data_IF_751140817920
#
_entry.id   IF_751140817920
#
_cell.length_a   1.000
_cell.length_b   1.000
_cell.length_c   1.000
_cell.angle_alpha   90.00
_cell.angle_beta   90.00
_cell.angle_gamma   90.00
#
_symmetry.space_group_name_H-M   'P 1'
#
loop_
_entity.id
_entity.type
_entity.pdbx_description
1 polymer ?
#
# COMPACT_ATOMS: atom_id res chain seq x y z
N UNK A 1 18.70 13.11 -8.11
CA UNK A 1 17.34 12.35 -8.60
C UNK A 1 16.82 13.99 -8.18
N UNK A 2 16.22 14.40 -9.19
CA UNK A 2 14.80 15.81 -8.57
C UNK A 2 14.55 15.65 -7.13
N UNK A 3 14.27 16.90 -7.03
CA UNK A 3 13.56 16.72 -5.28
C UNK A 3 12.33 16.31 -6.10
N UNK A 4 11.11 16.61 -4.67
CA UNK A 4 9.93 15.71 -5.08
C UNK A 4 9.15 16.82 -5.22
N UNK A 5 9.21 18.29 -5.14
CA UNK A 5 8.54 19.48 -5.70
C UNK A 5 9.16 19.48 -7.42
N UNK A 6 10.24 19.05 -7.87
CA UNK A 6 10.63 19.32 -9.34
C UNK A 6 9.42 18.20 -9.47
N UNK A 7 9.68 16.84 -9.18
CA UNK A 7 8.99 15.61 -9.82
C UNK A 7 7.49 16.16 -9.75
N UNK A 8 7.05 16.77 -8.86
CA UNK A 8 5.21 17.20 -8.91
C UNK A 8 4.81 18.14 -9.95
N UNK A 9 6.04 19.00 -10.16
CA UNK A 9 5.46 19.74 -10.97
C UNK A 9 5.90 19.15 -12.75
N UNK A 10 6.69 18.72 -12.56
CA UNK A 10 6.94 17.47 -13.98
C UNK A 10 5.47 16.78 -14.01
N UNK A 11 5.08 16.05 -13.42
CA UNK A 11 3.89 15.56 -13.31
C UNK A 11 2.84 16.34 -14.03
N UNK A 12 2.41 17.46 -12.82
CA UNK A 12 1.41 17.96 -13.39
C UNK A 12 1.53 18.79 -15.15
N UNK A 13 2.64 19.22 -15.63
CA UNK A 13 3.12 19.86 -16.56
C UNK A 13 2.71 18.49 -17.91
N UNK A 14 2.63 17.04 -17.34
CA UNK A 14 2.74 16.02 -18.43
C UNK A 14 1.43 15.66 -18.07
N UNK A 15 1.10 16.08 -17.29
CA UNK A 15 -0.74 14.66 -17.17
C UNK A 15 -1.80 15.39 -17.37
N UNK A 16 -1.28 17.60 -17.03
CA UNK A 16 -2.10 17.97 -17.71
C UNK A 16 -3.31 18.42 -15.86
N UNK A 17 -2.77 17.35 -15.03
CA UNK A 17 -3.69 17.74 -13.62
C UNK A 17 -2.85 19.03 -12.77
N UNK A 18 -3.78 19.59 -12.70
CA UNK A 18 -3.51 20.75 -12.01
C UNK A 18 -3.27 20.99 -10.24
N UNK A 19 -4.14 20.13 -9.39
CA UNK A 19 -3.83 19.61 -8.65
C UNK A 19 -2.90 19.48 -7.48
N UNK A 20 -1.56 20.04 -7.95
CA UNK A 20 0.00 19.46 -6.89
C UNK A 20 -0.33 18.62 -5.89
N UNK A 21 -1.27 18.72 -5.07
CA UNK A 21 -1.80 18.22 -3.15
C UNK A 21 -2.22 16.62 -3.73
N UNK A 22 -2.74 16.22 -4.55
CA UNK A 22 -3.50 15.53 -5.18
C UNK A 22 -2.26 14.31 -5.72
N UNK A 23 -1.21 15.29 -6.64
CA UNK A 23 -0.39 14.34 -7.41
C UNK A 23 0.77 14.73 -6.34
N UNK A 24 1.22 14.88 -5.58
CA UNK A 24 1.73 15.12 -4.24
C UNK A 24 1.25 13.34 -3.70
N UNK A 25 0.21 13.22 -2.90
CA UNK A 25 0.07 12.06 -2.26
C UNK A 25 -0.06 10.89 -3.32
N UNK A 26 -0.65 10.84 -4.48
CA UNK A 26 -0.39 10.10 -5.47
C UNK A 26 1.06 9.50 -5.78
N UNK A 27 1.86 10.07 -5.75
CA UNK A 27 3.13 10.15 -5.79
C UNK A 27 4.00 9.20 -4.37
N UNK A 28 3.58 9.73 -3.76
CA UNK A 28 3.62 9.15 -2.07
C UNK A 28 3.18 7.90 -1.96
N UNK A 29 2.05 7.74 -2.28
CA UNK A 29 1.50 6.62 -2.22
C UNK A 29 2.27 5.48 -3.26
N UNK A 30 2.42 5.50 -4.42
CA UNK A 30 2.91 4.97 -5.39
C UNK A 30 4.40 4.67 -4.95
N UNK A 31 5.21 5.61 -4.31
CA UNK A 31 6.89 5.25 -3.76
C UNK A 31 6.41 4.14 -2.32
N UNK A 32 5.33 4.01 -1.74
CA UNK A 32 5.50 3.74 -0.22
C UNK A 32 4.54 1.86 -0.84
N UNK A 33 4.33 2.36 -2.16
CA UNK A 33 3.10 0.88 -2.58
C UNK A 33 5.02 0.15 -3.39
N UNK A 34 6.13 0.98 -3.97
CA UNK A 34 6.80 0.18 -4.53
C UNK A 34 8.28 0.24 -3.46
N UNK A 35 8.21 0.40 -2.24
CA UNK A 35 9.06 -0.01 -1.18
C UNK A 35 8.35 -1.13 -0.57
N UNK A 36 6.73 -1.60 -0.64
CA UNK A 36 6.33 -2.46 0.14
C UNK A 36 6.91 -3.92 -0.95
N UNK A 37 6.82 -3.76 -2.40
CA UNK A 37 7.00 -4.94 -3.25
C UNK A 37 8.14 -4.96 -3.59
N UNK A 38 9.54 -4.21 -2.60
CA UNK A 38 10.65 -4.36 -2.73
C UNK A 38 11.37 -5.16 -1.54
N UNK A 39 10.20 -5.51 -0.92
CA UNK A 39 10.32 -6.42 0.52
C UNK A 39 9.89 -7.58 -0.03
N UNK A 40 10.25 -8.51 1.22
CA UNK A 40 9.50 -10.17 0.87
C UNK A 40 8.29 -10.31 1.01
N UNK A 41 7.31 -9.18 0.65
CA UNK A 41 5.91 -9.26 1.14
C UNK A 41 5.49 -10.08 -0.34
N UNK A 42 5.96 -9.34 -1.61
CA UNK A 42 5.57 -9.53 -2.93
C UNK A 42 5.76 -11.08 -3.24
N UNK A 43 6.20 -11.79 -2.21
CA UNK A 43 6.24 -13.45 -2.88
C UNK A 43 4.91 -13.93 -1.93
N UNK A 44 3.93 -13.17 -1.00
CA UNK A 44 2.97 -13.84 -0.55
C UNK A 44 1.51 -12.91 -0.77
N UNK A 45 1.76 -11.46 -0.73
CA UNK A 45 0.97 -10.67 -0.54
C UNK A 45 0.15 -9.89 -2.45
N UNK A 46 -0.94 -10.05 -3.16
CA UNK A 46 -0.95 -9.14 -4.15
C UNK A 46 -1.60 -8.31 -3.74
N UNK A 47 -1.37 -7.17 -4.74
CA UNK A 47 -1.89 -5.74 -4.61
C UNK A 47 -3.49 -5.57 -5.53
N UNK A 48 -4.94 -5.49 -4.99
CA UNK A 48 -6.27 -5.53 -5.52
C UNK A 48 -6.69 -4.44 -5.23
N UNK A 49 -8.41 -4.60 -5.49
CA UNK A 49 -8.54 -3.24 -5.42
C UNK A 49 -9.12 -2.05 -6.66
N UNK A 50 -10.01 -1.19 -6.25
CA UNK A 50 -9.96 -0.16 -7.21
C UNK A 50 -8.73 0.74 -7.24
N UNK A 51 -7.87 0.87 -6.57
CA UNK A 51 -6.46 1.15 -6.76
C UNK A 51 -5.52 0.43 -7.73
N UNK A 52 -5.60 -0.84 -7.24
CA UNK A 52 -4.88 -1.63 -7.96
C UNK A 52 -5.91 -0.98 -9.57
N UNK A 53 -6.70 -0.89 -9.82
CA UNK A 53 -7.40 -1.18 -11.15
C UNK A 53 -6.87 0.55 -11.76
N UNK A 54 -7.20 1.58 -11.03
CA UNK A 54 -6.56 2.76 -11.63
C UNK A 54 -5.69 3.00 -11.84
N UNK A 55 -4.45 2.49 -10.76
CA UNK A 55 -3.11 2.20 -10.99
C UNK A 55 -2.29 1.51 -12.27
N UNK A 56 -2.80 0.81 -12.44
CA UNK A 56 -1.70 -0.47 -13.24
C UNK A 56 -3.16 -0.95 -14.83
N UNK A 57 -4.47 -0.69 -14.78
CA UNK A 57 -5.33 -0.74 -15.79
C UNK A 57 -5.70 0.33 -16.81
N UNK A 58 -6.43 1.29 -15.77
CA UNK A 58 -7.79 2.44 -15.90
C UNK A 58 -6.58 3.65 -16.28
N UNK A 59 -5.36 3.94 -16.41
CA UNK A 59 -4.61 5.14 -16.75
C UNK A 59 -5.41 6.37 -15.82
N UNK A 60 -5.19 5.97 -14.37
CA UNK A 60 -5.52 7.17 -13.85
C UNK A 60 -6.53 8.50 -13.63
N UNK A 61 -7.85 8.04 -14.55
CA UNK A 61 -9.12 8.54 -14.28
C UNK A 61 -9.81 9.06 -13.33
N UNK A 62 -9.58 8.28 -12.04
CA UNK A 62 -9.68 8.81 -10.56
C UNK A 62 -8.55 8.86 -9.63
N UNK A 63 -8.45 9.53 -9.01
CA UNK A 63 -7.68 8.99 -7.63
C UNK A 63 -8.45 8.35 -6.63
N UNK A 64 -7.52 7.90 -6.11
CA UNK A 64 -7.84 6.16 -5.32
C UNK A 64 -6.26 6.19 -4.29
N UNK A 65 -6.77 6.04 -3.17
CA UNK A 65 -5.97 6.42 -1.68
C UNK A 65 -5.74 5.04 -1.09
N UNK A 66 -6.59 4.30 -1.39
CA UNK A 66 -6.80 2.94 -0.47
C UNK A 66 -5.62 1.76 -1.11
N UNK A 67 -4.88 1.19 -0.30
CA UNK A 67 -4.26 0.17 -0.92
C UNK A 67 -4.68 -1.13 -0.24
N UNK A 68 -5.58 -1.84 -1.08
CA UNK A 68 -5.65 -3.11 -0.56
C UNK A 68 -5.12 -4.57 -0.79
N UNK A 69 -4.96 -5.40 0.06
CA UNK A 69 -3.56 -6.12 -0.38
C UNK A 69 -4.58 -7.66 0.12
N UNK A 70 -4.24 -8.38 -0.47
CA UNK A 70 -4.88 -10.33 -0.74
C UNK A 70 -3.68 -11.31 -0.41
N UNK A 71 -3.58 -12.25 0.69
CA UNK A 71 -2.43 -13.52 0.56
C UNK A 71 -2.75 -14.06 -0.92
N UNK A 72 -1.65 -14.24 -1.35
CA UNK A 72 -1.66 -15.11 -2.56
C UNK A 72 -2.26 -16.36 -2.33
N UNK A 73 -1.58 -17.38 -2.03
CA UNK A 73 -2.17 -18.80 -1.74
C UNK A 73 -3.59 -18.68 -0.64
N UNK A 74 -4.67 -18.08 -0.84
CA UNK A 74 -5.60 -18.52 -0.04
C UNK A 74 -6.11 -19.73 0.17
N UNK A 75 -5.46 -20.64 -0.08
CA UNK A 75 -5.78 -22.60 0.55
C UNK A 75 -5.36 -22.28 1.75
N UNK A 76 -4.17 -21.89 2.26
CA UNK A 76 -3.40 -22.08 3.73
C UNK A 76 -4.68 -21.81 5.33
N UNK A 77 -5.37 -20.78 4.79
CA UNK A 77 -6.71 -20.70 5.37
C UNK A 77 -7.99 -21.58 5.20
N UNK A 78 -8.09 -22.51 4.77
CA UNK A 78 -9.50 -23.08 4.07
C UNK A 78 -9.79 -24.45 5.37
N UNK A 79 -8.75 -24.97 6.42
CA UNK A 79 -8.98 -25.87 7.59
C UNK A 79 -8.21 -25.14 8.45
N UNK A 80 -8.65 -24.35 8.64
CA UNK A 80 -8.06 -23.59 10.00
C UNK A 80 -9.14 -23.18 10.82
N UNK A 81 -9.18 -23.82 12.13
CA UNK A 81 -10.58 -23.96 12.55
C UNK A 81 -10.53 -21.90 13.39
N UNK A 82 -11.65 -21.36 13.65
CA UNK A 82 -12.08 -20.02 13.68
C UNK A 82 -10.84 -19.52 15.11
N UNK A 83 -10.43 -19.75 15.75
CA UNK A 83 -8.73 -19.40 16.73
C UNK A 83 -7.80 -19.66 16.02
N UNK A 84 -7.12 -20.83 15.24
CA UNK A 84 -6.23 -20.86 14.24
C UNK A 84 -5.85 -19.52 13.27
N UNK A 85 -7.33 -19.78 12.53
CA UNK A 85 -7.51 -18.41 11.76
C UNK A 85 -7.40 -17.07 12.08
N UNK A 86 -8.09 -17.14 13.00
CA UNK A 86 -7.57 -15.25 14.16
C UNK A 86 -6.02 -14.97 14.32
N UNK A 87 -5.38 -16.32 15.08
CA UNK A 87 -3.91 -15.95 15.09
C UNK A 87 -3.30 -15.59 14.14
N UNK A 88 -3.46 -16.36 13.07
CA UNK A 88 -2.31 -16.61 12.12
C UNK A 88 -2.90 -15.13 11.40
N UNK A 89 -3.78 -14.59 10.82
CA UNK A 89 -4.15 -13.30 10.41
C UNK A 89 -3.78 -12.30 11.22
N UNK A 90 -3.83 -12.49 12.65
CA UNK A 90 -3.13 -10.92 13.58
C UNK A 90 -1.66 -11.15 13.45
N UNK A 91 -1.06 -12.73 13.28
CA UNK A 91 0.27 -12.76 13.16
C UNK A 91 0.64 -12.20 11.85
N UNK A 92 0.19 -12.53 10.35
CA UNK A 92 0.20 -11.53 9.52
C UNK A 92 0.57 -9.92 9.07
N UNK A 93 -0.86 -9.77 9.72
CA UNK A 93 -1.31 -8.23 10.19
C UNK A 93 -0.30 -7.51 10.65
N UNK A 94 0.50 -7.73 11.73
CA UNK A 94 1.41 -7.85 12.31
C UNK A 94 2.35 -7.17 11.91
N UNK A 95 3.04 -8.83 10.73
CA UNK A 95 4.12 -8.52 10.54
C UNK A 95 3.94 -7.34 9.35
N UNK A 96 2.91 -7.94 8.41
CA UNK A 96 2.47 -6.32 7.41
C UNK A 96 2.61 -5.03 7.69
N UNK A 97 2.40 -5.21 8.75
CA UNK A 97 2.62 -3.15 9.14
C UNK A 97 3.43 -2.99 9.89
N UNK A 98 4.35 -3.86 10.11
CA UNK A 98 5.96 -3.92 10.09
C UNK A 98 6.92 -3.17 9.27
N UNK A 99 6.49 -3.89 7.97
CA UNK A 99 6.80 -3.50 6.63
C UNK A 99 6.41 -2.06 5.86
N UNK A 100 5.20 -2.38 6.34
CA UNK A 100 4.45 -0.72 5.75
C UNK A 100 4.84 0.43 6.71
N UNK A 101 5.42 -0.24 7.77
CA UNK A 101 5.97 1.67 8.79
C UNK A 101 7.33 1.65 8.03
N UNK A 102 8.06 0.65 8.01
CA UNK A 102 9.61 0.63 7.14
C UNK A 102 9.31 1.60 5.81
N UNK A 103 8.47 1.22 4.75
CA UNK A 103 8.01 1.80 3.73
C UNK A 103 7.42 3.14 4.19
N UNK A 104 6.71 3.58 5.31
CA UNK A 104 6.44 5.14 5.61
C UNK A 104 7.65 5.43 6.15
N UNK A 105 8.71 4.96 6.45
CA UNK A 105 10.28 5.65 6.88
C UNK A 105 10.67 6.46 5.99
N UNK A 106 10.96 5.25 4.61
CA UNK A 106 11.81 5.50 3.84
C UNK A 106 11.34 6.83 2.68
N UNK A 107 10.30 6.98 2.76
CA UNK A 107 9.45 8.10 2.17
C UNK A 107 8.71 9.56 3.11
N UNK A 108 9.83 9.58 4.36
CA UNK A 108 9.45 10.42 5.36
C UNK A 108 8.53 10.59 5.75
N UNK A 109 7.42 10.00 6.06
CA UNK A 109 6.06 9.66 6.86
C UNK A 109 6.36 8.77 8.02
N UNK A 110 5.71 9.49 9.27
CA UNK A 110 5.38 8.51 10.58
C UNK A 110 4.37 7.85 10.60
N UNK A 111 4.51 6.36 10.01
CA UNK A 111 2.88 5.85 10.56
C UNK A 111 3.59 4.77 11.62
N UNK A 112 2.30 4.67 12.43
CA UNK A 112 2.47 3.84 13.57
C UNK A 112 1.27 2.71 13.11
N UNK A 113 1.92 1.34 13.01
CA UNK A 113 0.51 0.05 13.35
C UNK A 113 -0.21 0.14 14.46
N UNK A 114 -1.59 0.57 14.18
CA UNK A 114 -2.18 0.29 15.50
C UNK A 114 -2.68 -1.28 15.35
N UNK A 115 -2.08 -2.04 16.31
CA UNK A 115 -2.05 -3.56 16.05
C UNK A 115 -3.33 -4.02 17.40
N UNK A 116 -3.69 -3.05 17.91
CA UNK A 116 -4.16 -2.81 19.51
C UNK A 116 -5.99 -3.20 19.25
N UNK A 117 -6.43 -2.88 18.12
CA UNK A 117 -7.88 -3.04 17.87
C UNK A 117 -7.82 -4.99 17.79
N UNK A 118 -7.52 -5.74 19.01
CA UNK A 118 -7.87 -6.69 19.48
C UNK A 118 -9.41 -6.78 19.63
N UNK A 119 -10.30 -6.51 18.81
CA UNK A 119 -11.73 -6.72 18.48
C UNK A 119 -12.38 -7.62 19.80
N UNK A 120 -12.95 -7.15 20.71
CA UNK A 120 -13.80 -7.43 21.50
C UNK A 120 -14.82 -8.27 21.58
#
# INVERSE_FOLDING_TARGET
MPSLSEFISFVSDKSGVKNLELIEKDVTLHRILKEIYSSDIEQNYLFKGGSCLVKCYFGYYRFSADLDFTWKNQEVWRNLGKKKLRNELLSKISDFGLILEKACKQVNLDFKPKLEDKGS
#
